data_IF_350760770240
#
_entry.id   IF_350760770240
#
_cell.length_a   1.000
_cell.length_b   1.000
_cell.length_c   1.000
_cell.angle_alpha   90.00
_cell.angle_beta   90.00
_cell.angle_gamma   90.00
#
_symmetry.space_group_name_H-M   'P 1'
#
loop_
_entity.id
_entity.type
_entity.pdbx_description
1 polymer ?
#
# COMPACT_ATOMS: atom_id res chain seq x y z
N UNK A 1 -3.27 25.50 -11.59
CA UNK A 1 -2.99 24.09 -11.27
C UNK A 1 -1.69 23.36 -11.35
N UNK A 2 -0.62 24.04 -11.69
CA UNK A 2 0.89 24.10 -11.72
C UNK A 2 1.64 24.12 -10.99
N UNK A 3 1.34 24.41 -9.61
CA UNK A 3 1.97 24.96 -8.38
C UNK A 3 1.82 23.20 -7.43
N UNK A 4 0.76 22.51 -7.34
CA UNK A 4 0.78 21.24 -6.80
C UNK A 4 1.98 20.10 -7.91
N UNK A 5 1.82 19.95 -8.89
CA UNK A 5 2.88 19.16 -9.66
C UNK A 5 4.50 19.72 -9.21
N UNK A 6 5.03 20.61 -9.10
CA UNK A 6 6.21 21.21 -8.78
C UNK A 6 6.09 20.69 -7.37
N UNK A 7 5.84 20.93 -6.80
CA UNK A 7 5.98 20.71 -5.33
C UNK A 7 5.62 18.67 -5.55
N UNK A 8 5.23 17.81 -5.66
CA UNK A 8 5.32 16.77 -5.99
C UNK A 8 6.27 16.53 -6.50
N UNK A 9 6.91 16.96 -7.53
CA UNK A 9 8.07 16.51 -8.50
C UNK A 9 9.15 16.83 -7.98
N UNK A 10 9.40 17.66 -6.84
CA UNK A 10 10.27 17.92 -5.97
C UNK A 10 10.66 16.88 -4.72
N UNK A 11 9.08 16.62 -4.20
CA UNK A 11 9.49 15.29 -3.25
C UNK A 11 10.02 13.89 -3.93
N UNK A 12 9.28 13.93 -4.89
CA UNK A 12 9.62 12.44 -5.35
C UNK A 12 11.28 12.74 -5.81
N UNK A 13 11.84 13.73 -6.45
CA UNK A 13 13.15 13.70 -6.82
C UNK A 13 14.01 13.45 -5.28
N UNK A 14 13.88 14.11 -4.19
CA UNK A 14 14.02 13.92 -3.36
C UNK A 14 14.17 12.51 -2.66
N UNK A 15 12.92 11.91 -2.31
CA UNK A 15 12.94 10.43 -2.19
C UNK A 15 13.86 10.14 -2.94
N UNK A 16 13.76 10.33 -3.96
CA UNK A 16 14.77 9.02 -5.05
C UNK A 16 16.21 9.14 -4.92
N UNK A 17 16.68 10.44 -4.35
CA UNK A 17 18.37 11.17 -3.83
C UNK A 17 18.76 10.53 -2.63
N UNK A 18 17.70 10.36 -1.99
CA UNK A 18 18.15 9.40 -0.44
C UNK A 18 18.85 7.98 -0.79
N UNK A 19 19.51 7.62 0.39
CA UNK A 19 19.53 6.45 0.31
C UNK A 19 18.46 5.50 1.26
N UNK A 20 18.13 4.17 0.46
CA UNK A 20 16.97 3.31 1.27
C UNK A 20 16.84 3.38 2.41
N UNK A 21 17.61 3.27 3.65
CA UNK A 21 17.50 3.30 4.94
C UNK A 21 17.17 4.77 5.61
N UNK A 22 16.97 5.47 5.02
CA UNK A 22 16.56 6.95 4.99
C UNK A 22 15.07 7.26 6.04
N UNK A 23 15.12 7.23 7.21
CA UNK A 23 13.87 8.00 7.91
C UNK A 23 12.95 8.94 6.88
N UNK A 24 13.96 9.68 6.11
CA UNK A 24 13.34 10.68 5.44
C UNK A 24 12.17 10.92 4.30
N UNK A 25 12.97 9.30 3.70
CA UNK A 25 11.77 8.77 2.70
C UNK A 25 10.26 8.19 3.07
N UNK A 26 9.93 8.08 4.52
CA UNK A 26 8.88 7.20 4.85
C UNK A 26 8.29 9.02 4.95
N UNK A 27 9.45 10.15 5.66
CA UNK A 27 8.62 11.30 6.16
C UNK A 27 8.14 11.71 4.60
N UNK A 28 8.54 11.86 3.44
CA UNK A 28 8.45 12.13 2.40
C UNK A 28 7.04 11.51 2.13
N UNK A 29 6.58 10.22 1.83
CA UNK A 29 5.47 9.28 1.95
C UNK A 29 4.30 9.96 2.38
N UNK A 30 4.71 10.21 3.95
CA UNK A 30 3.52 10.69 4.61
C UNK A 30 3.37 12.23 4.67
N UNK A 31 4.06 13.04 3.71
CA UNK A 31 3.80 14.49 2.83
C UNK A 31 2.76 14.81 1.84
N UNK A 32 2.26 13.49 1.20
CA UNK A 32 1.91 13.32 0.27
C UNK A 32 0.08 12.24 0.67
N UNK A 33 -0.22 12.94 1.67
CA UNK A 33 -1.52 12.66 2.14
C UNK A 33 -2.45 13.75 1.82
N UNK A 34 -3.37 12.41 0.65
CA UNK A 34 -4.76 12.87 0.18
C UNK A 34 -4.37 13.60 -0.98
N UNK A 35 -2.89 13.90 -1.64
CA UNK A 35 -2.67 14.12 -2.99
C UNK A 35 -2.69 13.02 -4.12
N UNK A 36 -3.22 13.37 -4.88
CA UNK A 36 -4.41 12.03 -5.89
C UNK A 36 -3.24 11.88 -6.53
N UNK A 37 -2.32 13.50 -7.32
CA UNK A 37 -1.07 13.29 -8.08
C UNK A 37 -0.45 12.16 -7.67
N UNK A 38 -0.48 12.11 -6.76
CA UNK A 38 1.06 11.24 -6.43
C UNK A 38 0.96 9.79 -6.05
N UNK A 39 -0.26 9.43 -6.56
CA UNK A 39 -0.73 7.54 -6.43
C UNK A 39 0.07 6.59 -7.36
N UNK A 40 0.85 6.95 -8.77
CA UNK A 40 2.16 6.49 -9.30
C UNK A 40 3.14 6.21 -8.77
N UNK A 41 3.69 7.44 -7.98
CA UNK A 41 4.45 7.43 -6.69
C UNK A 41 4.06 6.40 -5.47
N UNK A 42 3.18 6.24 -5.57
CA UNK A 42 3.17 5.60 -3.88
C UNK A 42 2.82 4.27 -4.10
N UNK A 43 2.58 3.87 -5.50
CA UNK A 43 2.26 2.02 -5.96
C UNK A 43 3.55 2.13 -6.44
N UNK A 44 4.59 2.78 -7.04
CA UNK A 44 6.06 2.71 -7.17
C UNK A 44 6.96 1.94 -5.66
N UNK A 45 6.16 2.68 -4.92
CA UNK A 45 7.03 2.87 -3.20
C UNK A 45 6.72 0.89 -2.97
N UNK A 46 5.32 0.63 -2.84
CA UNK A 46 4.92 -0.48 -2.68
C UNK A 46 5.44 -1.46 -3.09
N UNK A 47 5.38 -1.37 -4.15
CA UNK A 47 6.08 -2.32 -5.27
C UNK A 47 7.15 -3.00 -5.29
N UNK A 48 7.85 -1.82 -4.82
CA UNK A 48 9.36 -2.14 -4.80
C UNK A 48 9.76 -2.94 -3.30
N UNK A 49 10.29 -4.43 -3.14
CA UNK A 49 11.02 -4.63 -2.17
C UNK A 49 12.25 -4.86 -1.66
N UNK A 50 12.94 -3.70 -2.61
CA UNK A 50 14.51 -3.18 -2.08
C UNK A 50 14.29 -1.70 -1.48
N UNK A 51 12.72 -1.47 -1.34
CA UNK A 51 12.56 0.04 -0.45
C UNK A 51 12.03 -0.26 1.16
N UNK A 52 12.93 0.89 1.67
CA UNK A 52 12.45 1.16 3.18
C UNK A 52 10.88 0.46 3.29
N UNK A 53 11.24 -0.22 4.33
CA UNK A 53 9.74 -0.97 4.96
C UNK A 53 9.12 0.10 5.61
N UNK A 54 8.86 0.80 6.27
CA UNK A 54 8.62 2.18 6.99
C UNK A 54 7.91 2.95 5.59
N UNK A 55 8.54 3.04 4.44
CA UNK A 55 8.25 4.05 3.10
C UNK A 55 6.70 3.15 2.47
N UNK A 56 6.93 1.74 2.59
CA UNK A 56 5.98 0.84 2.31
C UNK A 56 5.05 0.84 3.06
N UNK A 57 5.19 0.65 4.29
CA UNK A 57 3.67 0.92 5.00
C UNK A 57 3.18 1.91 4.97
N UNK A 58 4.10 3.18 5.02
CA UNK A 58 3.29 4.23 4.99
C UNK A 58 2.55 5.02 3.59
N UNK A 59 3.25 4.35 2.41
CA UNK A 59 2.60 4.29 1.34
C UNK A 59 1.17 3.51 0.98
N UNK A 60 1.54 2.27 1.96
CA UNK A 60 -0.11 1.49 1.99
C UNK A 60 -1.26 1.96 2.48
N UNK A 61 -0.68 2.82 3.71
CA UNK A 61 -1.50 3.22 4.25
C UNK A 61 -2.37 4.59 3.74
N UNK A 62 -1.47 5.20 2.77
CA UNK A 62 -1.90 6.27 2.18
C UNK A 62 -2.95 6.00 1.39
N UNK A 63 -2.64 4.59 0.00
CA UNK A 63 -3.43 3.73 -0.34
C UNK A 63 -4.99 3.12 0.35
N UNK A 64 -4.49 3.01 1.36
CA UNK A 64 -5.81 2.69 1.95
C UNK A 64 -6.88 3.94 2.44
N UNK A 65 -6.29 5.09 2.79
CA UNK A 65 -7.17 6.23 3.36
C UNK A 65 -7.15 6.78 2.16
N UNK A 66 -6.61 6.61 0.84
CA UNK A 66 -7.06 7.66 -0.34
C UNK A 66 -7.19 6.49 -1.43
N UNK A 67 -8.37 5.23 -1.23
CA UNK A 67 -7.90 4.50 -2.51
C UNK A 67 -8.20 5.49 -3.69
N UNK A 68 -7.77 5.44 -5.13
CA UNK A 68 -8.10 6.15 -6.37
C UNK A 68 -9.13 5.26 -6.58
N UNK A 69 -10.09 6.89 -7.62
CA UNK A 69 -11.34 6.65 -8.31
C UNK A 69 -11.23 6.40 -9.62
N UNK A 70 -9.66 6.45 -9.97
CA UNK A 70 -9.36 5.93 -11.68
C UNK A 70 -9.41 4.83 -11.42
N UNK A 71 -10.16 3.67 -12.27
CA UNK A 71 -10.09 2.32 -12.75
C UNK A 71 -8.53 1.64 -12.94
N UNK A 72 -7.55 2.40 -13.59
CA UNK A 72 -6.39 2.25 -13.73
C UNK A 72 -5.49 2.03 -12.86
N UNK A 73 -5.59 3.13 -12.18
CA UNK A 73 -4.80 3.71 -10.77
C UNK A 73 -5.55 2.49 -9.43
N UNK A 74 -6.81 2.08 -9.14
CA UNK A 74 -7.13 1.46 -8.68
C UNK A 74 -6.52 -0.19 -9.14
N UNK A 75 -6.47 -0.36 -10.08
CA UNK A 75 -5.83 -1.88 -10.26
C UNK A 75 -4.48 -1.68 -10.06
N UNK A 76 -3.51 -0.68 -10.29
CA UNK A 76 -1.88 -0.42 -9.84
C UNK A 76 -2.11 -0.49 -8.61
N UNK A 77 -2.54 0.04 -7.58
CA UNK A 77 -2.39 -0.19 -6.66
C UNK A 77 -2.76 -1.37 -5.80
N UNK A 78 -3.95 -1.78 -6.12
CA UNK A 78 -4.23 -3.73 -5.73
C UNK A 78 -3.38 -4.31 -6.02
N UNK A 79 -2.50 -4.57 -7.23
CA UNK A 79 -1.79 -5.17 -7.45
C UNK A 79 -0.36 -5.03 -7.06
N UNK A 80 -0.17 -3.54 -6.50
CA UNK A 80 1.71 -3.22 -5.68
C UNK A 80 0.95 -3.81 -3.99
N UNK A 81 0.05 -3.12 -3.61
CA UNK A 81 -0.47 -3.88 -2.45
C UNK A 81 -0.39 -5.26 -2.21
N UNK A 82 -1.26 -5.97 -3.36
CA UNK A 82 -0.68 -7.92 -3.48
C UNK A 82 1.16 -8.08 -3.82
N UNK A 83 1.68 -7.19 -4.13
CA UNK A 83 2.91 -7.48 -4.02
C UNK A 83 3.59 -7.42 -2.39
N UNK A 84 3.01 -6.47 -1.84
CA UNK A 84 3.84 -6.17 -0.59
C UNK A 84 3.32 -7.82 0.33
N UNK A 85 2.36 -7.62 -0.06
CA UNK A 85 1.14 -9.08 0.75
C UNK A 85 1.78 -10.38 0.46
N UNK A 86 2.76 -10.36 -0.02
CA UNK A 86 3.36 -11.82 -0.84
C UNK A 86 4.91 -11.63 -0.69
N UNK A 87 5.29 -10.58 0.13
CA UNK A 87 7.28 -9.82 0.61
C UNK A 87 7.24 -11.21 1.61
N UNK A 88 8.44 -11.97 1.71
CA UNK A 88 8.66 -12.99 2.22
C UNK A 88 9.44 -12.82 3.00
N UNK A 89 9.81 -11.48 3.38
CA UNK A 89 10.52 -10.98 4.35
C UNK A 89 10.52 -10.40 5.41
N UNK A 90 9.39 -9.26 4.83
CA UNK A 90 8.92 -8.15 5.59
C UNK A 90 7.40 -8.46 6.08
N UNK A 91 6.84 -8.97 7.68
CA UNK A 91 5.98 -8.95 8.20
C UNK A 91 5.03 -8.24 8.50
N UNK A 92 5.62 -6.67 8.80
CA UNK A 92 4.89 -5.85 9.19
C UNK A 92 4.49 -5.38 7.54
N UNK A 93 5.43 -4.95 6.64
CA UNK A 93 4.61 -4.78 5.45
C UNK A 93 3.71 -5.69 4.96
N UNK A 94 3.40 -6.75 4.72
CA UNK A 94 2.68 -7.85 4.79
C UNK A 94 1.46 -7.79 5.52
N UNK A 95 1.93 -7.36 6.58
CA UNK A 95 0.31 -6.49 7.29
C UNK A 95 -0.20 -5.66 6.99
N UNK A 96 0.46 -4.58 7.10
CA UNK A 96 -0.07 -3.34 6.50
C UNK A 96 -0.58 -3.54 5.01
N UNK A 97 -0.19 -4.17 4.02
CA UNK A 97 -0.81 -4.81 2.64
C UNK A 97 -1.98 -5.36 2.79
N UNK A 98 -2.42 -6.61 3.64
CA UNK A 98 -3.50 -6.95 4.06
C UNK A 98 -4.77 -5.65 4.54
N UNK A 99 -4.09 -4.98 5.59
CA UNK A 99 -5.01 -3.88 5.96
C UNK A 99 -5.35 -3.27 4.69
N UNK A 100 -4.00 -2.78 3.71
CA UNK A 100 -4.65 -1.78 2.99
C UNK A 100 -5.32 -2.11 1.67
N UNK A 101 -5.69 -3.23 1.48
CA UNK A 101 -6.17 -4.33 0.32
C UNK A 101 -8.02 -4.39 0.43
N UNK A 102 -8.42 -4.05 1.60
CA UNK A 102 -9.79 -4.01 2.08
C UNK A 102 -10.71 -3.09 0.54
N UNK A 103 -10.17 -1.34 0.87
CA UNK A 103 -11.24 -1.09 -0.16
C UNK A 103 -10.93 -1.44 -1.71
N UNK A 104 -9.84 -2.50 -1.88
CA UNK A 104 -9.66 -3.26 -3.22
C UNK A 104 -10.41 -4.55 -3.35
N UNK A 105 -11.20 -4.66 -2.80
CA UNK A 105 -11.50 -6.45 -2.73
C UNK A 105 -12.75 -6.40 -3.90
N UNK A 106 -13.36 -5.51 -4.26
CA UNK A 106 -14.07 -6.12 -5.58
C UNK A 106 -13.27 -6.44 -6.63
N UNK A 107 -12.53 -6.68 -6.82
CA UNK A 107 -10.71 -7.26 -8.08
C UNK A 107 -10.84 -8.59 -7.03
N UNK A 108 -11.39 -9.71 -8.33
CA UNK A 108 -11.00 -10.97 -7.80
C UNK A 108 -9.82 -11.58 -7.56
N UNK A 109 -9.04 -11.07 -7.75
CA UNK A 109 -7.50 -11.21 -7.28
C UNK A 109 -7.25 -10.72 -6.13
N UNK A 110 -7.73 -10.00 -5.95
CA UNK A 110 -7.96 -9.14 -4.43
C UNK A 110 -8.49 -9.83 -3.17
N UNK A 111 -9.30 -9.99 -3.83
CA UNK A 111 -10.66 -10.97 -3.24
C UNK A 111 -9.89 -12.29 -2.12
N UNK A 112 -9.51 -13.25 -3.18
CA UNK A 112 -8.46 -14.37 -3.28
C UNK A 112 -7.29 -14.40 -2.52
N UNK A 113 -6.72 -13.37 -2.19
CA UNK A 113 -5.48 -13.55 -1.56
C UNK A 113 -5.92 -13.13 -0.47
N UNK A 114 -6.75 -11.86 -0.10
CA UNK A 114 -7.34 -11.89 1.10
C UNK A 114 -8.17 -12.91 1.71
N UNK A 115 -8.58 -13.52 1.31
CA UNK A 115 -9.58 -15.38 1.57
C UNK A 115 -8.19 -16.17 1.71
N UNK A 116 -7.45 -15.98 1.13
CA UNK A 116 -5.90 -17.09 1.12
C UNK A 116 -5.17 -16.68 2.63
N UNK A 117 -5.10 -15.64 2.93
CA UNK A 117 -4.30 -15.01 4.48
C UNK A 117 -5.53 -15.01 5.37
N UNK A 118 -6.69 -14.73 5.26
CA UNK A 118 -7.06 -15.11 6.30
C UNK A 118 -7.75 -16.63 7.12
N UNK A 119 -7.28 -17.41 5.97
CA UNK A 119 -7.26 -19.08 6.27
C UNK A 119 -6.42 -20.12 6.28
N UNK A 120 -4.83 -19.04 6.45
CA UNK A 120 -3.40 -19.03 6.68
C UNK A 120 -3.40 -19.84 8.31
N UNK A 121 -3.14 -21.10 8.49
CA UNK A 121 -3.07 -21.66 10.03
C UNK A 121 -1.44 -21.46 10.74
N UNK A 122 -0.81 -20.52 9.91
CA UNK A 122 0.59 -20.66 10.37
C UNK A 122 0.65 -19.54 11.61
N UNK A 123 1.25 -19.95 12.38
CA UNK A 123 1.11 -18.66 13.65
C UNK A 123 2.45 -17.49 13.13
N UNK A 124 3.20 -17.62 12.44
CA UNK A 124 4.07 -16.79 11.93
C UNK A 124 2.97 -15.81 11.38
N UNK A 125 2.00 -15.46 11.16
CA UNK A 125 0.72 -14.91 10.05
C UNK A 125 0.00 -14.48 10.78
N UNK A 126 -0.10 -14.50 12.39
CA UNK A 126 -1.35 -14.26 13.32
C UNK A 126 -1.62 -12.97 12.94
N UNK A 127 -0.88 -11.75 12.03
CA UNK A 127 -1.22 -10.72 12.39
C UNK A 127 -1.75 -10.28 10.65
N UNK A 128 -1.35 -11.25 9.96
CA UNK A 128 -1.21 -11.02 8.18
C UNK A 128 -3.39 -11.21 8.19
N UNK A 129 -2.99 -12.77 9.09
CA UNK A 129 -4.46 -12.85 9.06
C UNK A 129 -5.67 -12.29 9.97
N UNK A 130 -5.32 -11.66 10.50
CA UNK A 130 -5.97 -10.93 11.01
C UNK A 130 -6.43 -9.60 10.31
N UNK A 131 -5.66 -8.87 10.45
CA UNK A 131 -5.41 -7.53 9.08
C UNK A 131 -6.72 -8.17 7.75
N UNK A 132 -6.84 -9.40 7.20
CA UNK A 132 -6.95 -9.98 5.67
C UNK A 132 -8.48 -9.83 5.93
N UNK A 133 -8.50 -10.82 7.78
CA UNK A 133 -10.10 -10.67 8.07
C UNK A 133 -11.18 -9.61 7.97
N UNK A 134 -10.09 -8.83 8.69
CA UNK A 134 -10.57 -7.28 8.78
C UNK A 134 -10.86 -6.55 7.66
N UNK A 135 -10.22 -6.53 6.64
CA UNK A 135 -10.18 -6.09 5.50
C UNK A 135 -11.19 -6.41 4.80
N UNK A 136 -12.03 -8.03 4.34
CA UNK A 136 -13.15 -8.70 4.03
C UNK A 136 -13.94 -8.38 4.80
N UNK A 137 -14.34 -8.33 5.93
CA UNK A 137 -15.28 -7.49 6.86
C UNK A 137 -15.47 -6.13 7.07
N UNK A 138 -14.86 -5.46 6.45
CA UNK A 138 -15.01 -3.91 6.10
C UNK A 138 -15.83 -3.72 4.49
N UNK A 139 -15.13 -4.69 3.76
CA UNK A 139 -16.42 -4.81 2.14
C UNK A 139 -17.39 -5.45 2.35
N UNK A 140 -17.57 -6.28 3.25
CA UNK A 140 -19.26 -7.14 3.46
C UNK A 140 -20.16 -5.96 3.89
N UNK A 141 -19.45 -5.15 4.67
CA UNK A 141 -20.53 -4.16 5.28
C UNK A 141 -20.97 -2.48 4.27
N UNK A 142 -20.10 -3.27 2.99
CA UNK A 142 -19.94 -1.81 2.24
C UNK A 142 -20.92 -2.42 0.72
N UNK A 143 -21.62 -3.84 0.88
CA UNK A 143 -22.27 -4.25 -0.07
C UNK A 143 -23.70 -4.17 -0.03
#
# INVERSE_FOLDING_TARGET
MKRTNDRLDRLVEEFRALPASSDRRREIVAELDGEADAVPFLVSVVADPGEYDLARIEASTLLRLWPPSDPADRRAAGRALLTALHDPEEDLVRQYAAMALGPYADDPAVHEALTAAADTDTDDDLLVRAAARGALAERDRRT
#
